data_IF_443864630005
#
_entry.id   IF_443864630005
#
_cell.length_a   1.000
_cell.length_b   1.000
_cell.length_c   1.000
_cell.angle_alpha   90.00
_cell.angle_beta   90.00
_cell.angle_gamma   90.00
#
_symmetry.space_group_name_H-M   'P 1'
#
loop_
_entity.id
_entity.type
_entity.pdbx_description
1 polymer ?
#
# COMPACT_ATOMS: atom_id res chain seq x y z
N UNK A 1 -0.52 -18.27 8.20
CA UNK A 1 0.71 -17.26 8.37
C UNK A 1 1.58 -17.06 7.20
N UNK A 2 0.83 -16.58 6.21
CA UNK A 2 1.77 -16.19 4.80
C UNK A 2 1.93 -14.79 4.57
N UNK A 3 1.54 -13.92 5.30
CA UNK A 3 2.06 -12.00 5.17
C UNK A 3 3.06 -12.28 5.76
N UNK A 4 3.63 -12.57 6.65
CA UNK A 4 4.59 -12.21 7.82
C UNK A 4 5.33 -11.60 6.89
N UNK A 5 6.21 -10.20 7.60
CA UNK A 5 7.48 -9.64 7.14
C UNK A 5 7.26 -9.08 5.71
N UNK A 6 5.91 -8.93 5.33
CA UNK A 6 5.55 -8.52 3.67
C UNK A 6 5.13 -9.74 3.31
N UNK A 7 5.41 -10.58 2.36
CA UNK A 7 5.04 -11.71 1.77
C UNK A 7 5.88 -12.74 2.05
N UNK A 8 5.78 -14.05 2.86
CA UNK A 8 6.30 -15.34 2.76
C UNK A 8 7.77 -14.75 3.64
N UNK A 9 8.00 -14.02 4.53
CA UNK A 9 8.96 -13.45 4.85
C UNK A 9 10.32 -12.95 4.01
N UNK A 10 10.02 -12.55 3.15
CA UNK A 10 10.68 -11.76 2.22
C UNK A 10 11.44 -10.33 2.63
N UNK A 11 10.73 -9.56 3.73
CA UNK A 11 10.69 -8.33 3.53
C UNK A 11 9.91 -7.85 2.61
N UNK A 12 9.45 -8.11 1.38
CA UNK A 12 9.06 -7.23 0.62
C UNK A 12 7.50 -6.76 0.28
N UNK A 13 6.96 -6.06 0.41
CA UNK A 13 5.32 -5.41 0.22
C UNK A 13 4.47 -5.42 1.60
N UNK A 14 3.52 -4.41 1.64
CA UNK A 14 2.40 -4.25 2.80
C UNK A 14 2.45 -5.18 3.44
N UNK A 15 2.33 -4.43 4.42
CA UNK A 15 2.34 -4.97 5.83
C UNK A 15 0.71 -6.60 6.02
N UNK A 16 1.48 -7.46 6.46
CA UNK A 16 -0.16 -8.29 6.40
C UNK A 16 -0.87 -7.95 7.28
N UNK A 17 -0.59 -7.02 8.30
CA UNK A 17 -2.22 -6.28 9.00
C UNK A 17 -3.01 -5.16 7.85
N UNK A 18 -2.08 -4.28 7.01
CA UNK A 18 -2.62 -3.43 6.39
C UNK A 18 -3.58 -4.34 5.49
N UNK A 19 -2.83 -5.53 4.56
CA UNK A 19 -3.25 -6.22 4.03
C UNK A 19 -4.49 -7.02 4.18
N UNK A 20 -4.48 -7.55 4.88
CA UNK A 20 -5.52 -8.75 5.56
C UNK A 20 -6.76 -7.76 6.04
N UNK A 21 -6.50 -6.08 6.60
CA UNK A 21 -7.54 -5.87 7.17
C UNK A 21 -8.22 -5.01 5.98
N UNK A 22 -7.55 -4.56 4.92
CA UNK A 22 -7.98 -4.23 3.45
C UNK A 22 -8.80 -5.56 2.96
N UNK A 23 -8.43 -6.79 3.02
CA UNK A 23 -9.26 -7.58 2.56
C UNK A 23 -10.54 -8.04 3.29
N UNK A 24 -10.56 -8.18 4.24
CA UNK A 24 -11.51 -8.06 5.35
C UNK A 24 -12.82 -6.53 5.49
N UNK A 25 -12.30 -5.48 5.21
CA UNK A 25 -13.28 -4.35 5.08
C UNK A 25 -13.77 -4.48 3.48
N UNK A 26 -13.09 -4.86 2.59
CA UNK A 26 -13.48 -4.82 0.87
C UNK A 26 -14.75 -5.75 0.71
N UNK A 27 -14.59 -6.85 1.28
CA UNK A 27 -15.29 -8.29 1.63
C UNK A 27 -16.54 -7.90 2.68
N UNK A 28 -16.84 -6.53 3.41
CA UNK A 28 -17.97 -6.45 4.39
C UNK A 28 -18.75 -5.17 3.53
N UNK A 29 -17.75 -4.02 2.97
CA UNK A 29 -18.25 -3.54 1.68
C UNK A 29 -19.26 -3.51 0.93
N UNK A 30 -18.88 -5.14 0.34
CA UNK A 30 -19.58 -6.12 -0.59
C UNK A 30 -19.94 -5.72 -2.04
N UNK A 31 -19.29 -4.83 -2.73
CA UNK A 31 -18.85 -4.48 -3.90
C UNK A 31 -18.74 -5.66 -4.97
N UNK A 32 -19.86 -6.04 -5.23
CA UNK A 32 -19.59 -7.11 -6.26
C UNK A 32 -19.66 -7.09 -8.33
N UNK A 33 -19.65 -8.08 -9.03
CA UNK A 33 -18.96 -8.34 -10.34
C UNK A 33 -20.20 -7.21 -10.88
N UNK A 34 -21.35 -7.69 -10.90
CA UNK A 34 -22.83 -7.10 -11.23
C UNK A 34 -22.89 -4.77 -10.42
N UNK A 35 -22.80 -4.81 -9.69
CA UNK A 35 -22.31 -3.37 -8.91
C UNK A 35 -21.10 -2.80 -10.01
N UNK A 36 -20.14 -3.69 -10.18
CA UNK A 36 -19.26 -3.16 -10.96
C UNK A 36 -19.69 -3.04 -12.30
N UNK A 37 -20.62 -4.02 -12.86
CA UNK A 37 -20.80 -3.80 -14.40
C UNK A 37 -21.76 -2.65 -14.40
N UNK A 38 -22.66 -2.23 -13.42
CA UNK A 38 -23.60 -1.47 -13.78
C UNK A 38 -22.85 0.04 -13.35
N UNK A 39 -21.64 0.51 -12.77
CA UNK A 39 -20.87 1.46 -12.73
C UNK A 39 -19.76 0.85 -12.40
N UNK A 40 -18.83 0.61 -13.31
CA UNK A 40 -17.22 0.44 -13.05
C UNK A 40 -16.26 1.25 -12.41
N UNK A 41 -16.77 2.30 -11.88
CA UNK A 41 -15.48 3.39 -10.23
C UNK A 41 -16.98 2.55 -9.24
N UNK A 42 -17.37 1.78 -8.98
CA UNK A 42 -18.41 0.89 -7.96
C UNK A 42 -17.06 0.40 -7.31
N UNK A 43 -16.04 -0.12 -7.71
CA UNK A 43 -14.63 -0.80 -7.51
C UNK A 43 -13.59 -0.37 -6.28
N UNK A 44 -14.23 1.00 -6.64
CA UNK A 44 -13.33 2.19 -5.63
C UNK A 44 -13.52 2.09 -4.30
N UNK A 45 -15.24 2.37 -4.14
CA UNK A 45 -15.83 2.12 -2.69
C UNK A 45 -15.08 1.25 -1.88
N UNK A 46 -14.84 -0.07 -1.77
CA UNK A 46 -14.15 -0.88 -0.74
C UNK A 46 -12.81 0.19 -0.37
N UNK A 47 -11.98 0.57 -1.62
CA UNK A 47 -10.79 1.57 -1.07
C UNK A 47 -10.73 2.49 -0.24
N UNK A 48 -11.69 3.24 0.23
CA UNK A 48 -12.15 4.84 0.85
C UNK A 48 -12.05 4.17 2.38
N UNK A 49 -12.75 3.30 2.86
CA UNK A 49 -12.48 2.99 4.24
C UNK A 49 -11.34 2.05 4.40
N UNK A 50 -10.57 1.89 3.68
CA UNK A 50 -9.03 0.94 3.65
C UNK A 50 -8.04 2.50 3.80
N UNK A 51 -8.33 3.41 3.08
CA UNK A 51 -7.62 4.44 2.87
C UNK A 51 -7.57 5.57 4.16
N UNK A 52 -8.84 5.57 4.84
CA UNK A 52 -9.15 6.50 5.73
C UNK A 52 -8.86 5.62 7.48
N UNK A 53 -9.14 4.38 7.18
CA UNK A 53 -9.34 3.96 8.58
C UNK A 53 -8.23 3.28 8.67
N UNK A 54 -7.19 2.60 7.92
CA UNK A 54 -6.04 2.38 7.63
C UNK A 54 -5.00 2.51 7.22
N UNK A 55 -4.81 2.67 6.16
CA UNK A 55 -3.89 3.46 5.60
C UNK A 55 -2.96 4.84 6.21
N UNK A 56 -3.65 5.48 5.70
CA UNK A 56 -3.49 7.04 6.70
C UNK A 56 -3.21 6.95 8.12
N UNK A 57 -3.77 6.67 9.25
CA UNK A 57 -3.61 5.93 10.18
C UNK A 57 -2.37 5.24 10.58
N UNK A 58 -1.59 4.38 9.56
CA UNK A 58 -0.88 3.51 9.13
C UNK A 58 0.79 4.78 9.04
N UNK A 59 0.44 5.51 8.11
CA UNK A 59 1.18 6.40 7.48
C UNK A 59 1.34 7.34 8.67
N UNK A 60 0.85 8.05 9.43
CA UNK A 60 0.69 8.81 10.32
C UNK A 60 1.61 8.36 11.73
N UNK A 61 1.34 6.91 12.38
CA UNK A 61 1.53 6.50 13.06
C UNK A 61 3.40 5.78 13.29
N UNK A 62 3.03 5.29 11.97
CA UNK A 62 4.78 4.82 11.78
C UNK A 62 5.44 5.24 10.25
N UNK A 63 4.94 5.85 9.49
CA UNK A 63 5.43 6.43 8.18
C UNK A 63 5.84 5.72 7.13
N UNK A 64 4.98 4.90 7.11
CA UNK A 64 5.03 3.76 6.01
C UNK A 64 3.75 2.68 6.36
N UNK A 65 3.41 2.07 5.21
CA UNK A 65 2.21 0.65 4.86
C UNK A 65 3.38 -0.55 4.55
N UNK A 66 4.96 -0.41 4.05
CA UNK A 66 5.41 -1.62 3.68
C UNK A 66 6.03 -1.81 4.43
N UNK A 67 5.83 -3.56 4.59
CA UNK A 67 6.29 -4.43 5.84
C UNK A 67 7.87 -4.01 6.51
N UNK A 68 9.00 -3.46 5.46
CA UNK A 68 10.49 -3.25 5.80
C UNK A 68 10.57 -1.92 6.32
N UNK A 69 9.61 -1.22 5.78
CA UNK A 69 10.38 0.25 6.29
C UNK A 69 9.07 0.39 7.82
N UNK A 70 8.27 -0.31 7.86
CA UNK A 70 7.49 -0.27 8.77
C UNK A 70 8.54 -0.63 10.14
N UNK A 71 9.51 -1.57 10.19
CA UNK A 71 10.16 -2.39 11.11
C UNK A 71 11.20 -0.95 10.94
N UNK A 72 11.99 -0.67 9.85
CA UNK A 72 13.13 0.11 9.81
C UNK A 72 12.48 1.65 11.01
N UNK A 73 11.07 2.31 10.66
CA UNK A 73 10.95 3.28 11.29
C UNK A 73 10.48 2.69 12.90
N UNK A 74 9.96 2.30 13.25
CA UNK A 74 9.67 1.60 14.75
C UNK A 74 10.97 1.07 15.47
N UNK A 75 11.56 0.15 15.10
CA UNK A 75 12.74 -0.80 15.76
C UNK A 75 14.21 -0.43 14.99
N UNK A 76 14.13 0.03 13.98
CA UNK A 76 15.39 0.91 13.33
C UNK A 76 16.57 -0.51 12.95
N UNK A 77 15.79 -1.74 12.39
CA UNK A 77 15.79 -2.55 11.79
C UNK A 77 14.97 -3.34 10.98
N UNK A 78 15.43 -3.59 9.56
CA UNK A 78 14.62 -4.35 8.54
C UNK A 78 15.48 -5.43 7.70
N UNK A 79 14.76 -6.74 8.75
CA UNK A 79 15.21 -7.79 8.11
C UNK A 79 14.55 -8.62 7.04
N UNK A 80 15.64 -9.36 6.54
CA UNK A 80 15.07 -10.48 5.49
C UNK A 80 15.15 -11.66 6.25
N UNK A 81 14.08 -12.33 6.62
CA UNK A 81 14.47 -13.47 7.29
C UNK A 81 14.56 -14.90 6.86
N UNK A 82 15.25 -14.96 5.56
CA UNK A 82 16.02 -15.52 5.02
C UNK A 82 17.40 -15.42 4.99
N UNK A 83 17.95 -14.73 5.56
CA UNK A 83 19.11 -14.25 5.94
C UNK A 83 19.08 -15.23 7.43
N UNK A 84 20.19 -15.64 7.67
CA UNK A 84 20.74 -16.33 9.16
C UNK A 84 20.98 -15.57 9.76
N UNK A 85 21.60 -14.30 9.63
CA UNK A 85 22.06 -13.34 10.40
C UNK A 85 21.02 -12.06 10.78
N UNK A 86 19.75 -12.21 10.05
CA UNK A 86 18.74 -11.58 10.67
C UNK A 86 18.35 -12.50 11.30
N UNK A 87 17.78 -13.23 12.12
CA UNK A 87 17.41 -14.48 12.83
C UNK A 87 18.27 -14.29 14.16
N UNK A 88 19.51 -14.09 14.23
CA UNK A 88 20.82 -13.54 15.32
C UNK A 88 20.17 -12.38 15.50
N UNK A 89 20.10 -11.36 14.78
CA UNK A 89 19.75 -10.17 15.18
C UNK A 89 18.15 -9.93 15.81
N UNK A 90 17.59 -10.52 14.94
CA UNK A 90 16.33 -10.31 15.68
C UNK A 90 16.34 -10.92 17.43
N UNK A 91 16.56 -11.67 17.46
CA UNK A 91 17.26 -12.44 19.10
C UNK A 91 17.74 -11.63 19.68
N UNK A 92 18.52 -11.01 19.14
CA UNK A 92 19.11 -9.71 20.00
C UNK A 92 18.46 -8.54 20.26
N UNK A 93 17.93 -8.61 19.31
CA UNK A 93 16.70 -7.09 19.84
C UNK A 93 15.77 -7.71 20.45
N UNK A 94 14.77 -9.11 20.25
CA UNK A 94 13.64 -9.74 21.18
C UNK A 94 14.63 -9.38 22.71
N UNK A 95 15.45 -9.74 22.68
CA UNK A 95 15.78 -9.53 24.42
C UNK A 95 16.86 -8.07 24.83
N UNK A 96 17.09 -7.33 23.93
CA UNK A 96 17.79 -5.65 24.23
C UNK A 96 16.85 -5.20 24.51
N UNK A 97 15.35 -5.13 23.86
CA UNK A 97 14.30 -4.16 23.58
C UNK A 97 13.07 -4.65 23.77
N UNK A 98 13.14 -5.34 25.02
CA UNK A 98 11.62 -6.24 25.05
C UNK A 98 10.39 -6.10 25.30
N UNK A 99 10.27 -4.37 25.45
CA UNK A 99 9.01 -3.72 25.43
C UNK A 99 8.47 -3.51 23.84
N UNK A 100 9.45 -3.19 23.26
CA UNK A 100 8.94 -3.06 21.52
C UNK A 100 8.65 -4.62 21.12
N UNK A 101 9.13 -5.88 21.63
CA UNK A 101 8.77 -6.79 20.51
C UNK A 101 7.66 -7.34 21.49
N UNK A 102 6.81 -7.76 20.12
CA UNK A 102 5.13 -8.24 20.40
C UNK A 102 5.10 -9.97 20.81
N UNK A 103 6.55 -10.47 20.93
CA UNK A 103 6.50 -11.85 21.93
C UNK A 103 7.35 -11.58 22.93
N UNK A 104 8.18 -11.38 22.94
CA UNK A 104 8.84 -10.57 24.78
C UNK A 104 8.35 -9.97 25.89
N UNK A 105 7.45 -8.66 25.50
CA UNK A 105 6.73 -8.30 26.17
C UNK A 105 5.65 -8.25 27.09
N UNK A 106 6.60 -8.32 28.49
CA UNK A 106 6.07 -8.50 29.57
C UNK A 106 4.53 -7.59 29.94
N UNK A 107 4.16 -6.82 28.87
CA UNK A 107 2.70 -6.48 29.29
C UNK A 107 2.09 -6.65 27.70
N UNK A 108 0.70 -6.68 27.84
CA UNK A 108 0.13 -6.62 26.71
C UNK A 108 0.08 -5.44 26.00
N UNK A 109 -0.37 -4.26 26.81
CA UNK A 109 -0.80 -2.81 25.80
C UNK A 109 0.76 -1.57 26.13
N UNK A 110 1.95 -3.02 26.73
CA UNK A 110 3.48 -2.12 26.27
C UNK A 110 3.95 -2.55 24.92
N UNK A 111 3.52 -3.28 24.41
CA UNK A 111 4.60 -4.19 23.45
C UNK A 111 3.79 -5.17 22.43
N UNK A 112 2.78 -6.18 22.47
CA UNK A 112 2.39 -7.37 22.21
C UNK A 112 0.78 -6.52 21.35
N UNK A 113 0.17 -5.20 22.03
CA UNK A 113 -0.85 -4.90 21.26
C UNK A 113 -0.32 -3.71 20.16
N UNK A 114 0.97 -3.14 20.64
CA UNK A 114 1.77 -2.24 19.82
C UNK A 114 1.94 -3.14 18.54
N UNK A 115 1.99 -3.77 18.13
CA UNK A 115 3.27 -5.13 17.33
C UNK A 115 1.71 -4.22 15.77
N UNK A 116 2.61 -4.04 14.65
CA UNK A 116 2.41 -3.66 14.07
C UNK A 116 0.97 -4.30 13.16
N UNK A 117 0.86 -5.56 12.71
CA UNK A 117 0.29 -6.41 12.36
C UNK A 117 -0.88 -6.54 13.18
N UNK A 118 -1.19 -6.22 14.07
CA UNK A 118 -2.01 -6.19 15.21
C UNK A 118 -2.68 -5.15 15.68
N UNK A 119 -2.13 -4.02 15.29
CA UNK A 119 -3.08 -2.62 15.22
C UNK A 119 -3.57 -2.50 13.95
N UNK A 120 -2.93 -3.09 12.88
CA UNK A 120 -3.47 -2.75 11.35
C UNK A 120 -5.43 -3.95 11.63
N UNK A 121 -4.71 -5.22 12.55
CA UNK A 121 -5.79 -5.54 12.48
C UNK A 121 -7.26 -5.51 13.19
N UNK A 122 -7.10 -4.73 14.73
CA UNK A 122 -7.32 -3.70 15.18
C UNK A 122 -8.52 -2.89 14.68
N UNK A 123 -7.69 -1.52 13.92
CA UNK A 123 -8.31 -0.91 12.68
C UNK A 123 -9.12 -1.26 11.88
N UNK A 124 -8.39 -2.61 10.97
CA UNK A 124 -9.28 -3.37 10.18
C UNK A 124 -10.69 -3.61 10.49
N UNK A 125 -10.57 -4.22 12.26
CA UNK A 125 -11.74 -4.52 13.03
C UNK A 125 -12.95 -3.26 13.38
N UNK A 126 -12.39 -2.35 13.64
CA UNK A 126 -12.56 -0.83 14.02
C UNK A 126 -13.76 -0.47 13.03
N UNK A 127 -13.28 -0.43 11.40
CA UNK A 127 -13.46 0.09 9.98
C UNK A 127 -14.40 -1.08 9.75
N UNK A 128 -14.56 -2.14 10.33
CA UNK A 128 -15.96 -3.38 9.64
C UNK A 128 -16.94 -2.66 10.45
N UNK A 129 -16.82 -2.51 12.03
CA UNK A 129 -17.98 -2.09 13.27
C UNK A 129 -18.45 -1.06 12.57
N UNK A 130 -17.94 0.21 11.75
CA UNK A 130 -18.50 1.17 11.59
C UNK A 130 -19.66 1.27 10.21
N UNK A 131 -18.70 0.24 9.15
CA UNK A 131 -19.89 -0.10 8.15
C UNK A 131 -20.35 -1.09 8.45
N UNK A 132 -20.38 -1.45 9.36
CA UNK A 132 -21.74 -2.48 9.74
C UNK A 132 -22.91 -2.01 10.39
N UNK A 133 -22.61 -0.94 11.02
CA UNK A 133 -23.40 -0.05 11.31
C UNK A 133 -24.16 0.87 10.18
N UNK A 134 -23.69 0.46 8.82
CA UNK A 134 -24.55 1.63 7.57
C UNK A 134 -25.25 0.34 7.26
N UNK A 135 -26.34 1.31 6.07
CA UNK A 135 -27.14 0.04 5.26
C UNK A 135 -26.02 -0.21 3.93
N UNK A 136 -26.39 -1.56 3.30
CA UNK A 136 -25.53 -2.28 2.54
C UNK A 136 -25.10 -1.36 1.06
N UNK A 137 -26.48 -0.46 0.72
CA UNK A 137 -26.17 0.48 -0.18
C UNK A 137 -25.20 2.02 0.56
N UNK A 138 -25.44 2.43 1.07
CA UNK A 138 -24.65 3.26 1.89
C UNK A 138 -23.02 3.11 1.86
N UNK A 139 -22.76 1.85 2.08
CA UNK A 139 -21.28 1.55 2.21
C UNK A 139 -20.40 1.49 0.49
N UNK A 140 -21.61 1.56 -0.48
CA UNK A 140 -20.87 1.36 -1.84
C UNK A 140 -21.19 2.62 -2.28
N UNK A 141 -21.28 3.54 -1.81
CA UNK A 141 -21.32 5.08 -2.57
C UNK A 141 -20.39 5.54 -2.61
N UNK A 142 -19.99 6.67 -3.55
CA UNK A 142 -18.87 7.32 -3.52
C UNK A 142 -19.04 8.74 -3.48
N UNK A 143 -17.81 8.95 -2.36
CA UNK A 143 -18.03 10.66 -2.47
C UNK A 143 -18.08 11.75 -2.78
N UNK A 144 -19.11 12.71 -3.43
CA UNK A 144 -19.13 13.48 -4.53
C UNK A 144 -17.82 13.80 -5.64
N UNK A 145 -16.83 14.31 -4.20
CA UNK A 145 -15.47 14.34 -5.06
C UNK A 145 -15.12 13.61 -6.24
N UNK A 146 -15.57 12.04 -6.22
CA UNK A 146 -15.21 11.06 -7.22
C UNK A 146 -16.58 10.78 -8.07
N UNK A 147 -17.35 11.20 -7.99
CA UNK A 147 -18.73 11.27 -8.77
C UNK A 147 -18.14 12.30 -9.90
N UNK A 148 -18.93 11.08 -11.40
CA UNK A 148 -18.78 11.75 -12.95
C UNK A 148 -17.15 11.91 -14.13
N UNK A 149 -16.82 11.07 -12.83
CA UNK A 149 -15.14 10.92 -13.48
C UNK A 149 -15.46 9.23 -13.94
N UNK A 150 -16.13 8.42 -14.52
CA UNK A 150 -16.50 7.27 -15.13
C UNK A 150 -15.96 7.27 -16.42
N UNK A 151 -15.77 5.96 -16.74
CA UNK A 151 -15.26 6.34 -18.09
C UNK A 151 -15.90 6.68 -19.11
N UNK A 152 -17.10 6.32 -19.53
CA UNK A 152 -18.20 7.39 -20.56
C UNK A 152 -18.24 7.82 -20.35
N UNK A 153 -18.22 9.07 -19.30
CA UNK A 153 -17.73 10.59 -18.94
C UNK A 153 -16.67 11.01 -19.59
N UNK A 154 -15.60 10.38 -18.89
CA UNK A 154 -14.09 10.67 -19.39
C UNK A 154 -13.73 10.00 -20.58
N UNK A 155 -13.97 9.26 -21.29
CA UNK A 155 -13.39 8.52 -22.61
C UNK A 155 -13.38 9.50 -23.20
N UNK A 156 -14.27 10.03 -23.82
CA UNK A 156 -14.16 11.01 -25.00
C UNK A 156 -13.16 12.56 -25.25
N UNK A 157 -12.94 12.78 -23.60
CA UNK A 157 -12.40 13.58 -22.99
C UNK A 157 -10.63 12.90 -22.88
N UNK A 158 -10.61 12.15 -22.80
CA UNK A 158 -8.97 11.41 -22.68
C UNK A 158 -8.58 10.54 -24.13
N UNK A 159 -9.67 10.24 -24.97
CA UNK A 159 -8.87 9.72 -26.26
C UNK A 159 -8.26 10.51 -27.16
N UNK A 160 -8.10 11.89 -26.89
CA UNK A 160 -7.46 12.85 -27.65
C UNK A 160 -5.77 12.73 -27.08
N UNK A 161 -5.66 12.78 -25.65
CA UNK A 161 -4.79 12.85 -24.94
C UNK A 161 -4.03 11.47 -24.51
N UNK A 162 -5.07 10.17 -24.93
CA UNK A 162 -4.13 8.96 -25.23
C UNK A 162 -3.53 8.89 -26.68
N UNK A 163 -4.28 9.38 -27.50
CA UNK A 163 -3.28 9.34 -28.76
C UNK A 163 -2.09 10.38 -28.87
N UNK A 164 -1.98 11.62 -28.07
CA UNK A 164 -1.00 12.30 -27.91
C UNK A 164 0.26 11.82 -27.26
N UNK A 165 -0.11 11.13 -26.49
CA UNK A 165 0.35 10.52 -25.38
C UNK A 165 1.80 9.44 -26.29
N UNK A 166 0.63 8.40 -26.81
CA UNK A 166 1.08 7.23 -27.67
C UNK A 166 2.02 8.29 -29.28
N UNK A 167 1.38 9.25 -29.68
CA UNK A 167 2.71 9.79 -30.48
C UNK A 167 3.93 10.55 -29.99
N UNK A 168 3.56 11.28 -28.81
CA UNK A 168 4.95 11.32 -28.13
C UNK A 168 5.79 10.31 -27.33
N UNK A 169 5.32 9.03 -27.25
CA UNK A 169 6.15 7.87 -26.97
C UNK A 169 6.44 8.04 -25.53
N UNK A 170 4.58 8.71 -24.95
CA UNK A 170 4.89 8.75 -23.55
C UNK A 170 4.13 7.87 -22.85
N UNK A 171 4.88 6.79 -22.02
CA UNK A 171 4.25 5.62 -21.20
C UNK A 171 4.97 4.23 -21.72
N UNK A 172 5.03 3.24 -21.29
CA UNK A 172 5.75 1.63 -20.90
C UNK A 172 4.94 1.06 -21.28
N UNK A 173 3.88 0.99 -22.23
CA UNK A 173 2.42 0.23 -22.18
C UNK A 173 3.39 -1.42 -22.35
N UNK A 174 3.76 -1.31 -23.39
CA UNK A 174 4.49 -3.31 -23.50
C UNK A 174 5.54 -3.74 -22.64
N UNK A 175 6.16 -2.89 -22.07
CA UNK A 175 7.67 -3.16 -21.07
C UNK A 175 6.98 -3.64 -20.06
N UNK A 176 7.62 -5.13 -19.46
CA UNK A 176 7.62 -5.60 -18.88
C UNK A 176 8.78 -5.55 -18.08
N UNK A 177 8.66 -4.50 -17.19
CA UNK A 177 10.18 -4.70 -15.87
C UNK A 177 9.68 -5.43 -14.79
N UNK A 178 10.67 -6.48 -13.85
CA UNK A 178 10.47 -7.15 -13.13
C UNK A 178 10.63 -6.06 -11.97
N UNK A 179 9.83 -6.62 -11.10
CA UNK A 179 10.01 -5.60 -9.51
C UNK A 179 11.56 -5.50 -8.91
N UNK A 180 11.78 -6.53 -9.67
CA UNK A 180 13.66 -6.14 -8.83
C UNK A 180 14.76 -5.17 -10.12
N UNK A 181 14.18 -5.30 -11.37
CA UNK A 181 14.67 -3.83 -12.22
C UNK A 181 14.35 -2.84 -11.77
N UNK A 182 12.79 -2.81 -11.48
CA UNK A 182 12.43 -1.41 -10.97
C UNK A 182 12.82 -1.19 -9.84
N UNK A 183 12.83 -1.89 -8.74
CA UNK A 183 13.51 -1.68 -7.61
C UNK A 183 14.77 -0.72 -7.57
N UNK A 184 15.62 -1.50 -8.49
CA UNK A 184 17.39 -1.55 -8.54
C UNK A 184 17.05 0.32 -9.68
N UNK A 185 16.20 0.48 -10.39
CA UNK A 185 16.26 1.57 -11.17
C UNK A 185 15.92 3.07 -9.99
N UNK A 186 15.02 2.35 -8.78
CA UNK A 186 14.96 3.25 -7.85
C UNK A 186 15.54 3.37 -6.61
N UNK A 187 16.62 2.62 -6.58
CA UNK A 187 17.75 2.69 -5.85
C UNK A 187 18.77 3.34 -6.08
N UNK A 188 19.12 3.15 -7.93
CA UNK A 188 19.98 4.18 -8.50
C UNK A 188 19.66 5.43 -8.67
N UNK A 189 18.52 5.78 -7.49
CA UNK A 189 18.26 7.23 -7.71
C UNK A 189 18.16 8.34 -9.32
N UNK A 190 17.66 9.51 -8.54
CA UNK A 190 17.46 10.32 -10.19
C UNK A 190 18.21 9.55 -11.34
N UNK A 191 19.63 9.22 -11.13
CA UNK A 191 20.52 9.36 -12.49
C UNK A 191 20.41 7.84 -13.31
N UNK A 192 19.90 6.74 -12.30
CA UNK A 192 19.61 5.14 -12.97
C UNK A 192 18.12 5.70 -13.40
N UNK A 193 16.80 6.37 -12.40
CA UNK A 193 16.01 6.68 -13.47
C UNK A 193 15.67 7.36 -15.06
N UNK A 194 17.35 8.54 -14.78
CA UNK A 194 17.56 9.55 -16.68
C UNK A 194 17.79 8.84 -17.37
N UNK A 195 19.25 7.82 -17.19
CA UNK A 195 19.55 6.90 -18.02
C UNK A 195 18.90 5.64 -18.56
N UNK A 196 17.87 5.26 -18.24
CA UNK A 196 16.61 4.65 -18.01
C UNK A 196 14.85 4.70 -18.82
N UNK A 197 15.39 5.69 -19.18
CA UNK A 197 14.24 6.42 -19.78
C UNK A 197 13.54 5.91 -20.83
N UNK A 198 12.53 5.51 -21.23
CA UNK A 198 12.02 5.19 -22.56
C UNK A 198 12.01 6.33 -23.61
N UNK A 199 11.50 7.24 -23.43
CA UNK A 199 10.85 8.28 -24.04
C UNK A 199 12.11 9.34 -24.91
N UNK A 200 13.25 8.78 -24.72
CA UNK A 200 14.27 10.25 -25.15
C UNK A 200 13.83 11.42 -24.84
N UNK A 201 12.75 11.69 -24.52
CA UNK A 201 12.25 13.03 -24.20
C UNK A 201 13.12 13.46 -22.38
N UNK A 202 14.57 14.43 -22.84
CA UNK A 202 15.22 14.97 -21.70
C UNK A 202 14.00 15.62 -20.95
N UNK A 203 14.31 15.81 -19.87
CA UNK A 203 13.40 16.71 -18.48
C UNK A 203 13.44 17.77 -18.77
N UNK A 204 12.60 18.67 -18.98
CA UNK A 204 13.01 19.95 -19.20
C UNK A 204 13.91 20.90 -18.37
N UNK A 205 15.12 20.89 -19.00
CA UNK A 205 16.28 21.97 -18.15
C UNK A 205 15.12 23.44 -17.42
N UNK A 206 15.44 22.62 -15.77
CA UNK A 206 15.49 23.70 -15.03
C UNK A 206 16.25 25.54 -15.85
N UNK A 207 15.39 25.94 -16.63
CA UNK A 207 15.90 27.74 -16.77
C UNK A 207 15.39 28.01 -15.35
N UNK A 208 16.63 28.38 -14.61
CA UNK A 208 17.18 29.38 -13.60
C UNK A 208 15.74 30.04 -13.35
N UNK A 209 14.91 30.07 -12.35
CA UNK A 209 13.92 31.13 -11.88
C UNK A 209 14.88 31.71 -10.63
#
# INVERSE_FOLDING_TARGET
MGLHSGIAYTGVGTCGGVTGSAFAVAYVVGVTAEDIAKNHRTFIAPCIPVVEDIVDRFEETYGAIDCLRLRYNRIQRAYDFLDPDAAVYEALFATSQRQKCGVLADCYECGRDQGMPSVGARWGAESICDLLNMEPEERKKLPPHLEGYDMETLMPKVQKVAELMKELGLGRPDEKISWREYRTLKLKGKKGVEESRPCGVDAPKKEKY
#
